data_IF_066233478420
#
_entry.id   IF_066233478420
#
_cell.length_a   1.000
_cell.length_b   1.000
_cell.length_c   1.000
_cell.angle_alpha   90.00
_cell.angle_beta   90.00
_cell.angle_gamma   90.00
#
_symmetry.space_group_name_H-M   'P 1'
#
loop_
_entity.id
_entity.type
_entity.pdbx_description
1 polymer ?
#
# COMPACT_ATOMS: atom_id res chain seq x y z
N UNK A 1 4.73 25.04 -10.37
CA UNK A 1 3.86 24.06 -10.55
C UNK A 1 3.92 22.78 -10.29
N UNK A 2 3.29 21.76 -9.69
CA UNK A 2 3.46 20.49 -9.30
C UNK A 2 3.46 20.20 -10.29
N UNK A 3 4.52 18.79 -10.18
CA UNK A 3 4.86 17.54 -11.03
C UNK A 3 3.13 17.12 -11.61
N UNK A 4 3.41 16.30 -12.72
CA UNK A 4 2.38 15.96 -13.48
C UNK A 4 1.85 14.64 -12.19
N UNK A 5 2.65 14.19 -11.77
CA UNK A 5 2.37 12.65 -11.17
C UNK A 5 2.06 13.43 -9.56
N UNK A 6 2.17 14.41 -8.92
CA UNK A 6 1.79 14.70 -7.68
C UNK A 6 0.32 14.81 -7.64
N UNK A 7 -0.99 15.44 -8.41
CA UNK A 7 -2.41 14.80 -8.29
C UNK A 7 -2.84 13.76 -8.12
N UNK A 8 -1.98 12.54 -8.94
CA UNK A 8 -1.90 11.18 -8.98
C UNK A 8 -1.40 10.44 -7.49
N UNK A 9 -0.64 10.56 -7.01
CA UNK A 9 0.20 9.75 -5.75
C UNK A 9 -0.78 10.12 -4.85
N UNK A 10 -1.75 12.06 -4.71
CA UNK A 10 -2.18 12.42 -3.87
C UNK A 10 -3.34 12.16 -3.47
N UNK A 11 -4.15 11.95 -5.18
CA UNK A 11 -5.77 11.05 -4.70
C UNK A 11 -5.41 9.52 -4.56
N UNK A 12 -3.76 8.83 -4.39
CA UNK A 12 -3.62 7.83 -4.07
C UNK A 12 -3.68 7.41 -2.55
N UNK A 13 -3.01 8.45 -2.11
CA UNK A 13 -2.95 9.02 -0.60
C UNK A 13 -4.00 8.86 0.14
N UNK A 14 -4.78 9.66 -0.05
CA UNK A 14 -6.28 10.16 0.32
C UNK A 14 -6.89 9.15 0.14
N UNK A 15 -7.62 8.01 -0.61
CA UNK A 15 -8.34 7.20 -0.68
C UNK A 15 -7.66 6.27 -0.17
N UNK A 16 -6.62 5.63 -0.39
CA UNK A 16 -6.21 4.54 0.67
C UNK A 16 -5.89 4.99 2.35
N UNK A 17 -5.96 6.15 2.62
CA UNK A 17 -6.44 6.62 4.41
C UNK A 17 -7.90 6.58 4.01
N UNK A 18 -8.48 6.59 3.44
CA UNK A 18 -9.82 6.47 3.98
C UNK A 18 -10.37 4.65 3.80
N UNK A 19 -10.11 4.49 2.46
CA UNK A 19 -9.73 2.67 2.69
C UNK A 19 -9.52 1.77 4.21
N UNK A 20 -8.35 2.72 4.75
CA UNK A 20 -7.76 1.87 5.73
C UNK A 20 -8.95 2.16 7.28
N UNK A 21 -9.78 3.06 7.18
CA UNK A 21 -10.83 2.72 8.20
C UNK A 21 -11.83 2.18 7.72
N UNK A 22 -12.22 2.21 6.56
CA UNK A 22 -13.66 1.79 5.79
C UNK A 22 -13.30 0.32 6.61
N UNK A 23 -12.43 -0.69 5.88
CA UNK A 23 -11.51 -1.82 5.69
C UNK A 23 -11.69 -2.77 7.44
N UNK A 24 -11.38 -1.52 8.90
CA UNK A 24 -11.37 -2.02 10.01
C UNK A 24 -12.87 -2.09 10.48
N UNK A 25 -13.73 -1.19 9.84
CA UNK A 25 -14.67 -0.99 9.89
C UNK A 25 -15.68 -2.58 9.44
N UNK A 26 -15.25 -3.02 8.47
CA UNK A 26 -16.01 -3.98 7.43
C UNK A 26 -15.22 -5.57 7.94
N UNK A 27 -13.77 -5.56 8.58
CA UNK A 27 -13.26 -6.80 9.15
C UNK A 27 -14.00 -7.39 10.48
N UNK A 28 -14.71 -6.41 10.80
CA UNK A 28 -15.60 -6.60 12.46
C UNK A 28 -16.56 -7.13 11.97
N UNK A 29 -17.76 -7.35 10.41
CA UNK A 29 -18.37 -8.18 10.67
C UNK A 29 -18.11 -9.43 9.05
N UNK A 30 -17.07 -9.06 8.52
CA UNK A 30 -16.58 -9.77 7.36
C UNK A 30 -15.05 -10.45 7.53
N UNK A 31 -14.88 -12.05 7.28
CA UNK A 31 -13.76 -12.84 7.10
C UNK A 31 -12.72 -12.12 6.36
N UNK A 32 -11.55 -12.25 6.87
CA UNK A 32 -10.45 -11.50 5.82
C UNK A 32 -10.59 -11.85 4.65
N UNK A 33 -10.90 -13.57 4.55
CA UNK A 33 -10.50 -14.53 3.22
C UNK A 33 -11.88 -13.58 1.91
N UNK A 34 -13.00 -13.37 2.83
CA UNK A 34 -14.27 -12.91 2.34
C UNK A 34 -13.92 -11.28 1.83
N UNK A 35 -13.53 -11.05 2.18
CA UNK A 35 -13.27 -9.01 2.16
C UNK A 35 -11.95 -9.36 0.81
N UNK A 36 -11.10 -10.12 0.98
CA UNK A 36 -9.84 -10.17 0.01
C UNK A 36 -10.32 -10.82 -1.53
N UNK A 37 -11.52 -11.31 -1.37
CA UNK A 37 -12.07 -12.26 -2.58
C UNK A 37 -12.85 -10.89 -3.09
N UNK A 38 -13.51 -10.40 -2.53
CA UNK A 38 -14.39 -9.37 -2.99
C UNK A 38 -13.40 -7.93 -3.25
N UNK A 39 -12.16 -7.86 -2.38
CA UNK A 39 -11.16 -6.59 -3.11
C UNK A 39 -10.85 -7.22 -4.90
N UNK A 40 -10.36 -8.51 -4.81
CA UNK A 40 -9.92 -8.85 -6.02
C UNK A 40 -10.76 -8.99 -7.48
N UNK A 41 -12.09 -9.51 -7.40
CA UNK A 41 -13.15 -9.39 -7.95
C UNK A 41 -13.50 -7.85 -8.74
N UNK A 42 -13.71 -6.69 -7.47
CA UNK A 42 -13.98 -5.49 -7.79
C UNK A 42 -12.56 -5.00 -8.67
N UNK A 43 -11.53 -5.21 -8.21
CA UNK A 43 -10.35 -4.86 -8.43
C UNK A 43 -9.94 -5.07 -10.33
N UNK A 44 -10.06 -6.45 -10.32
CA UNK A 44 -10.32 -6.88 -11.74
C UNK A 44 -11.10 -6.20 -12.96
N UNK A 45 -12.50 -5.95 -11.91
CA UNK A 45 -13.37 -5.47 -13.05
C UNK A 45 -13.27 -4.09 -13.32
N UNK A 46 -12.58 -2.81 -12.24
CA UNK A 46 -12.36 -1.60 -12.40
C UNK A 46 -10.80 -1.79 -13.59
N UNK A 47 -10.15 -2.67 -13.44
CA UNK A 47 -8.67 -2.88 -14.04
C UNK A 47 -9.14 -3.20 -15.67
N UNK A 48 -10.05 -4.66 -15.68
CA UNK A 48 -10.38 -4.65 -17.03
C UNK A 48 -10.82 -3.37 -17.72
N UNK A 49 -11.78 -2.53 -16.97
CA UNK A 49 -12.07 -1.34 -17.93
C UNK A 49 -11.63 -0.35 -18.09
N UNK A 50 -10.35 -0.07 -17.36
CA UNK A 50 -8.86 0.49 -17.66
C UNK A 50 -8.48 -0.04 -19.08
N UNK A 51 -7.82 -1.09 -18.70
CA UNK A 51 -7.33 -2.22 -20.01
C UNK A 51 -7.75 -2.06 -21.46
N UNK A 52 -9.37 -1.41 -21.52
CA UNK A 52 -10.09 -0.97 -22.34
C UNK A 52 -10.15 0.19 -23.11
N UNK A 53 -9.23 1.29 -22.43
CA UNK A 53 -9.06 2.68 -22.64
C UNK A 53 -7.01 2.94 -23.11
N UNK A 54 -6.56 1.46 -21.84
CA UNK A 54 -4.83 1.70 -22.48
C UNK A 54 -5.08 0.17 -22.35
N UNK A 55 -4.75 -0.28 -23.62
CA UNK A 55 -4.20 -1.79 -23.51
C UNK A 55 -3.36 -2.45 -23.01
N UNK A 56 -3.02 -3.59 -22.32
CA UNK A 56 -1.49 -4.07 -22.34
C UNK A 56 -0.89 -4.21 -22.84
N UNK A 57 0.21 -3.77 -22.86
CA UNK A 57 1.76 -4.70 -23.68
C UNK A 57 1.98 -6.05 -23.20
N UNK A 58 1.91 -6.93 -24.11
CA UNK A 58 2.18 -8.49 -24.44
C UNK A 58 3.77 -8.43 -23.46
N UNK A 59 4.79 -7.66 -23.75
CA UNK A 59 6.12 -7.47 -23.35
C UNK A 59 6.19 -7.44 -21.82
N UNK A 60 5.23 -6.73 -21.32
CA UNK A 60 5.72 -6.28 -19.81
C UNK A 60 4.67 -7.55 -18.80
N UNK A 61 3.79 -8.79 -19.38
CA UNK A 61 3.49 -9.48 -18.59
C UNK A 61 3.82 -10.40 -18.02
N UNK A 62 4.98 -11.07 -18.75
CA UNK A 62 5.95 -11.70 -17.54
C UNK A 62 6.73 -11.28 -16.22
N UNK A 63 7.25 -10.04 -16.41
CA UNK A 63 7.46 -9.38 -15.11
C UNK A 63 6.82 -9.03 -14.31
N UNK A 64 5.07 -8.83 -15.09
CA UNK A 64 3.95 -8.56 -14.07
C UNK A 64 3.52 -9.23 -13.40
N UNK A 65 3.60 -10.86 -13.80
CA UNK A 65 3.04 -12.05 -13.40
C UNK A 65 3.99 -12.35 -11.84
N UNK A 66 5.62 -12.04 -12.67
CA UNK A 66 6.75 -11.76 -11.46
C UNK A 66 6.59 -11.21 -10.33
N UNK A 67 6.02 -10.29 -10.35
CA UNK A 67 6.06 -8.89 -8.94
C UNK A 67 4.82 -9.30 -8.54
N UNK A 68 3.62 -9.87 -9.29
CA UNK A 68 2.56 -10.30 -8.90
C UNK A 68 2.53 -11.55 -7.87
N UNK A 69 3.89 -12.33 -8.49
CA UNK A 69 4.02 -13.58 -7.04
C UNK A 69 4.97 -13.07 -6.26
N UNK A 70 5.89 -12.30 -6.18
CA UNK A 70 6.89 -11.40 -5.35
C UNK A 70 6.02 -10.72 -4.25
N UNK A 71 4.94 -10.07 -4.76
CA UNK A 71 3.72 -9.68 -3.90
C UNK A 71 2.73 -10.82 -3.24
N UNK A 72 2.65 -11.35 -3.48
CA UNK A 72 1.54 -12.58 -2.71
C UNK A 72 2.70 -13.36 -1.66
N UNK A 73 3.93 -13.54 -1.82
CA UNK A 73 4.94 -14.00 -0.90
C UNK A 73 5.45 -12.98 0.10
N UNK A 74 5.54 -11.51 -0.15
CA UNK A 74 5.49 -10.73 0.58
C UNK A 74 4.71 -10.56 1.40
N UNK A 75 3.17 -10.47 1.66
CA UNK A 75 2.11 -10.92 1.95
C UNK A 75 2.10 -11.72 2.95
N UNK A 76 2.65 -13.42 2.48
CA UNK A 76 2.76 -14.51 3.22
C UNK A 76 3.58 -14.32 4.41
N UNK A 77 4.93 -14.17 3.80
CA UNK A 77 6.00 -13.57 4.43
C UNK A 77 5.53 -11.97 6.22
N UNK A 78 5.42 -11.45 5.47
CA UNK A 78 4.76 -10.27 6.66
C UNK A 78 3.68 -10.70 7.56
N UNK A 79 2.81 -11.54 6.72
CA UNK A 79 1.54 -12.05 7.76
C UNK A 79 2.38 -13.18 9.20
N UNK A 80 3.04 -13.90 8.54
CA UNK A 80 3.26 -14.96 9.47
C UNK A 80 4.85 -14.41 10.55
N UNK A 81 5.58 -13.42 10.19
CA UNK A 81 6.57 -12.38 10.76
C UNK A 81 5.73 -11.99 11.84
N UNK A 82 3.92 -11.27 11.31
CA UNK A 82 3.25 -10.35 12.28
C UNK A 82 3.17 -12.12 13.57
N UNK A 83 2.63 -12.71 12.83
CA UNK A 83 1.90 -14.03 13.71
C UNK A 83 3.10 -14.38 14.86
N UNK A 84 4.46 -14.50 14.25
CA UNK A 84 5.25 -15.14 15.53
C UNK A 84 5.88 -14.09 16.07
N UNK A 85 6.25 -12.58 15.66
CA UNK A 85 6.90 -11.52 16.76
C UNK A 85 5.81 -10.34 17.31
N UNK A 86 6.44 -9.94 18.24
CA UNK A 86 5.59 -8.85 18.40
C UNK A 86 5.30 -7.51 17.70
N UNK A 87 4.24 -7.49 17.41
CA UNK A 87 3.23 -6.12 16.08
C UNK A 87 3.87 -4.86 16.82
N UNK A 88 4.18 -4.88 18.19
CA UNK A 88 5.11 -3.11 18.25
C UNK A 88 6.68 -3.52 17.58
N UNK A 89 7.24 -4.37 17.44
CA UNK A 89 8.35 -4.18 16.68
C UNK A 89 8.27 -4.45 15.19
N UNK A 90 7.81 -5.82 14.58
CA UNK A 90 7.53 -6.39 13.16
C UNK A 90 6.56 -5.15 12.24
N UNK A 91 5.86 -4.17 12.67
CA UNK A 91 4.80 -3.09 11.68
C UNK A 91 5.93 -1.77 11.96
N UNK A 92 6.88 -1.73 12.99
CA UNK A 92 7.78 -0.17 12.41
C UNK A 92 8.71 -0.77 11.85
N UNK A 93 9.52 -2.15 11.64
CA UNK A 93 10.03 -2.73 10.68
C UNK A 93 9.93 -2.97 9.71
N UNK A 94 8.98 -3.46 9.11
CA UNK A 94 8.02 -3.38 7.81
C UNK A 94 7.68 -1.81 7.14
N UNK A 95 7.51 -0.95 8.34
CA UNK A 95 7.08 0.32 7.96
C UNK A 95 8.16 1.19 7.37
N UNK A 96 9.72 0.70 7.34
CA UNK A 96 10.62 1.14 6.82
C UNK A 96 10.81 0.59 5.34
N UNK A 97 10.18 0.17 4.95
CA UNK A 97 10.42 -0.66 3.34
C UNK A 97 11.33 -0.03 2.25
N UNK A 98 10.07 1.50 2.68
CA UNK A 98 10.00 2.68 1.46
C UNK A 98 11.39 3.61 1.57
N UNK A 99 12.13 3.26 2.46
CA UNK A 99 13.84 3.34 2.42
C UNK A 99 14.62 2.77 1.53
N UNK A 100 14.36 1.55 1.35
CA UNK A 100 15.05 0.36 0.66
C UNK A 100 14.54 1.25 -0.72
N UNK A 101 13.54 1.22 -1.13
CA UNK A 101 12.83 1.86 -2.52
C UNK A 101 13.62 3.17 -3.01
N UNK A 102 13.97 4.11 -2.40
CA UNK A 102 14.26 4.93 -2.56
C UNK A 102 16.19 5.08 -2.66
N UNK A 103 16.37 3.85 -1.70
CA UNK A 103 17.83 3.70 -1.99
C UNK A 103 18.71 3.28 -3.54
N UNK A 104 17.70 2.10 -3.58
CA UNK A 104 17.06 1.86 -5.19
C UNK A 104 17.10 2.09 -6.66
N UNK A 105 15.87 3.41 -5.91
CA UNK A 105 15.94 4.25 -7.42
C UNK A 105 17.16 5.23 -7.16
N UNK A 106 17.88 5.75 -6.07
CA UNK A 106 19.01 6.81 -6.35
C UNK A 106 20.35 5.86 -7.03
N UNK A 107 20.27 4.53 -6.46
CA UNK A 107 21.40 3.76 -6.59
C UNK A 107 21.65 3.03 -8.46
N UNK A 108 20.26 2.97 -8.67
CA UNK A 108 20.11 2.43 -10.00
C UNK A 108 19.45 3.26 -10.72
N UNK A 109 18.42 3.74 -10.81
CA UNK A 109 17.75 4.75 -11.64
C UNK A 109 18.71 6.07 -11.51
N UNK A 110 18.97 6.74 -11.06
CA UNK A 110 20.03 7.89 -10.61
C UNK A 110 19.31 8.58 -10.08
N UNK A 111 18.38 8.66 -9.69
CA UNK A 111 16.72 9.67 -9.15
C UNK A 111 18.23 10.59 -7.77
N UNK A 112 17.94 11.95 -8.45
CA UNK A 112 18.23 12.87 -7.33
C UNK A 112 17.43 13.31 -6.82
N UNK A 113 18.21 13.22 -4.85
CA UNK A 113 17.34 13.65 -4.14
C UNK A 113 17.89 15.38 -3.46
N UNK A 114 16.72 16.00 -4.02
CA UNK A 114 17.15 17.26 -3.22
C UNK A 114 17.30 17.48 -1.69
N UNK A 115 17.64 18.09 -0.82
CA UNK A 115 17.58 18.28 0.84
C UNK A 115 16.25 18.00 1.51
N UNK A 116 14.94 19.01 0.77
CA UNK A 116 13.79 18.88 1.02
C UNK A 116 13.20 17.57 0.67
N UNK A 117 13.53 17.08 -0.90
CA UNK A 117 13.10 15.73 -0.38
C UNK A 117 13.39 14.70 0.69
N UNK A 118 15.22 14.91 0.76
CA UNK A 118 15.67 13.83 1.70
C UNK A 118 15.10 14.06 3.28
N UNK A 119 14.66 15.37 3.61
CA UNK A 119 14.03 15.46 5.24
C UNK A 119 12.90 15.11 5.01
N UNK A 120 11.37 15.51 3.89
CA UNK A 120 11.00 14.71 3.68
C UNK A 120 10.70 12.67 3.92
N UNK A 121 11.34 12.50 3.04
CA UNK A 121 11.59 11.04 3.21
C UNK A 121 11.76 10.60 4.43
N UNK A 122 12.87 11.22 5.48
CA UNK A 122 12.88 11.36 6.81
C UNK A 122 11.97 11.03 7.84
N UNK A 123 11.00 12.16 7.66
CA UNK A 123 9.81 12.66 8.17
C UNK A 123 8.89 11.31 7.79
N UNK A 124 8.95 11.10 6.68
CA UNK A 124 7.81 9.64 6.24
C UNK A 124 8.05 8.86 7.13
N UNK A 125 9.40 8.14 7.41
CA UNK A 125 9.82 7.11 7.99
C UNK A 125 9.74 7.39 8.81
N UNK A 126 10.12 8.35 10.01
CA UNK A 126 10.39 8.44 11.48
C UNK A 126 8.57 8.47 11.84
N UNK A 127 7.76 9.05 11.24
CA UNK A 127 5.94 9.44 11.36
C UNK A 127 5.72 7.80 11.35
N UNK A 128 5.77 6.73 9.84
CA UNK A 128 5.61 5.32 10.09
C UNK A 128 6.22 4.97 11.24
N UNK A 129 7.33 4.99 11.85
CA UNK A 129 7.82 4.17 12.63
C UNK A 129 6.82 4.89 14.06
N UNK A 130 6.97 5.91 13.96
CA UNK A 130 5.79 6.63 15.60
C UNK A 130 4.67 5.61 15.92
N UNK A 131 4.09 5.84 14.12
CA UNK A 131 2.62 5.48 14.17
C UNK A 131 2.52 3.90 14.62
N UNK A 132 3.57 3.12 14.14
CA UNK A 132 3.28 1.59 13.78
C UNK A 132 3.72 0.69 15.65
N UNK A 133 4.62 2.02 16.25
CA UNK A 133 5.33 1.40 17.56
C UNK A 133 4.46 0.87 18.46
N UNK A 134 4.07 0.26 19.50
CA UNK A 134 3.89 -0.58 20.09
C UNK A 134 4.76 -1.14 21.28
N UNK A 135 4.96 -0.44 22.62
CA UNK A 135 6.14 -1.31 23.18
C UNK A 135 5.22 -2.42 23.95
N UNK A 136 6.00 -3.76 23.69
CA UNK A 136 5.75 -5.14 24.16
C UNK A 136 6.53 -5.47 25.29
N UNK A 137 6.64 -6.48 26.20
CA UNK A 137 7.70 -7.38 26.39
C UNK A 137 8.86 -8.13 25.38
N UNK A 138 9.99 -7.90 25.92
CA UNK A 138 10.93 -8.93 25.09
C UNK A 138 10.03 -9.92 24.82
N UNK A 139 10.39 -10.37 23.26
CA UNK A 139 9.98 -12.25 23.38
C UNK A 139 11.50 -12.70 22.49
N UNK A 140 12.14 -14.00 22.61
CA UNK A 140 13.07 -14.71 22.39
C UNK A 140 13.04 -13.84 20.29
N UNK A 141 14.11 -13.55 20.10
CA UNK A 141 14.39 -12.48 18.71
C UNK A 141 14.45 -14.02 17.60
N UNK A 142 14.87 -15.14 17.70
CA UNK A 142 14.58 -16.72 17.34
C UNK A 142 12.91 -16.50 16.53
N UNK A 143 13.23 -16.78 15.01
CA UNK A 143 11.89 -17.32 14.27
C UNK A 143 11.39 -15.70 13.26
N UNK A 144 11.26 -14.91 14.26
CA UNK A 144 10.45 -14.20 13.46
C UNK A 144 11.32 -13.09 12.60
N UNK A 145 12.32 -12.34 13.35
CA UNK A 145 13.29 -11.51 13.11
C UNK A 145 13.48 -11.93 11.87
N UNK A 146 13.61 -13.12 11.12
CA UNK A 146 13.98 -13.18 9.52
C UNK A 146 13.05 -12.86 8.85
N UNK A 147 12.13 -12.80 9.08
CA UNK A 147 10.37 -12.66 8.59
C UNK A 147 10.67 -11.22 8.37
N UNK A 148 10.52 -10.78 9.30
CA UNK A 148 10.04 -9.29 9.24
C UNK A 148 10.96 -8.26 8.70
N UNK A 149 12.40 -8.84 8.31
CA UNK A 149 13.87 -8.28 7.63
C UNK A 149 13.10 -8.87 6.29
N UNK A 150 13.26 -10.08 5.47
CA UNK A 150 12.55 -10.24 4.61
C UNK A 150 11.46 -9.47 4.05
N UNK A 151 10.36 -9.44 4.98
CA UNK A 151 9.23 -8.67 4.31
C UNK A 151 9.53 -7.14 4.12
N UNK A 152 10.20 -6.61 4.88
CA UNK A 152 11.14 -4.94 4.65
C UNK A 152 11.86 -5.03 3.18
N UNK A 153 12.69 -5.75 2.89
CA UNK A 153 13.12 -6.51 1.75
C UNK A 153 12.29 -6.78 0.70
N UNK A 154 11.41 -7.22 0.48
CA UNK A 154 10.68 -7.74 -0.32
C UNK A 154 9.31 -6.75 -0.66
N UNK A 155 9.17 -6.04 0.30
CA UNK A 155 7.87 -5.00 -0.13
C UNK A 155 9.19 -3.44 -0.45
N UNK A 156 10.30 -3.32 -0.15
CA UNK A 156 11.33 -2.55 -0.82
C UNK A 156 11.86 -2.85 -2.53
N UNK A 157 12.32 -3.53 -2.59
CA UNK A 157 11.98 -4.32 -3.54
C UNK A 157 10.76 -4.48 -4.87
N UNK A 158 9.85 -4.37 -4.26
CA UNK A 158 8.04 -4.59 -5.17
C UNK A 158 8.38 -3.63 -5.49
N UNK A 159 8.55 -2.35 -4.93
CA UNK A 159 8.25 -0.94 -5.21
C UNK A 159 8.58 -0.72 -5.93
N UNK A 160 10.05 -0.99 -5.95
CA UNK A 160 10.84 -0.74 -6.67
C UNK A 160 10.98 -1.36 -8.00
N UNK A 161 10.73 -2.46 -8.23
CA UNK A 161 10.68 -3.44 -9.24
C UNK A 161 9.07 -2.78 -10.27
N UNK A 162 8.20 -2.58 -9.36
CA UNK A 162 6.51 -1.75 -9.72
C UNK A 162 7.18 -0.44 -10.48
N UNK A 163 8.63 0.13 -9.82
CA UNK A 163 8.69 1.48 -10.78
C UNK A 163 9.30 0.96 -11.84
N UNK A 164 9.99 0.36 -12.14
CA UNK A 164 10.89 -0.16 -13.52
C UNK A 164 9.79 -0.95 -14.64
N UNK A 165 8.88 -1.62 -13.79
CA UNK A 165 7.98 -2.23 -14.85
C UNK A 165 6.96 -1.23 -15.18
N UNK A 166 5.56 -0.07 -14.62
CA UNK A 166 5.54 0.68 -15.09
C UNK A 166 6.02 1.60 -15.79
N UNK A 167 7.41 2.13 -15.81
CA UNK A 167 7.54 2.74 -16.65
C UNK A 167 8.16 2.23 -18.03
N UNK A 168 8.68 1.17 -18.33
CA UNK A 168 8.68 0.24 -19.16
C UNK A 168 7.81 -0.17 -20.03
N UNK A 169 6.82 -0.31 -19.44
CA UNK A 169 5.55 -1.07 -20.77
C UNK A 169 3.98 -0.60 -19.71
N UNK A 170 4.06 0.48 -18.61
CA UNK A 170 2.82 1.45 -18.36
C UNK A 170 2.46 0.58 -17.32
N UNK A 171 1.42 1.10 -17.04
CA UNK A 171 0.39 0.60 -15.08
C UNK A 171 -0.65 -0.62 -16.06
N UNK A 172 -1.01 -0.60 -17.06
CA UNK A 172 -2.04 -1.73 -17.33
C UNK A 172 -1.70 -3.34 -16.98
N UNK A 173 -0.60 -3.71 -17.21
CA UNK A 173 -0.37 -4.66 -16.86
C UNK A 173 -0.07 -5.29 -15.49
N UNK A 174 0.67 -5.01 -15.16
CA UNK A 174 0.77 -5.20 -13.64
C UNK A 174 -0.71 -4.89 -12.97
N UNK A 175 -1.45 -4.16 -13.18
CA UNK A 175 -2.92 -3.60 -12.75
C UNK A 175 -3.59 -4.95 -12.68
N UNK A 176 -3.66 -5.41 -14.23
CA UNK A 176 -4.47 -6.97 -14.63
C UNK A 176 -3.70 -8.08 -14.02
N UNK A 177 -2.77 -8.25 -14.39
CA UNK A 177 -2.40 -9.58 -13.37
C UNK A 177 -2.26 -9.72 -12.33
N UNK A 178 -1.66 -8.44 -11.60
CA UNK A 178 -1.83 -8.37 -10.15
C UNK A 178 -3.57 -8.67 -9.71
N UNK A 179 -4.20 -8.43 -10.20
CA UNK A 179 -6.07 -8.58 -9.75
C UNK A 179 -6.22 -10.47 -9.88
N UNK A 180 -5.79 -10.67 -11.38
CA UNK A 180 -5.69 -11.99 -12.14
C UNK A 180 -5.18 -13.03 -10.62
N UNK A 181 -4.22 -12.54 -10.04
CA UNK A 181 -3.05 -13.07 -9.15
C UNK A 181 -4.25 -13.07 -7.84
N UNK A 182 -4.45 -12.44 -7.70
CA UNK A 182 -5.30 -11.75 -6.22
C UNK A 182 -6.35 -12.98 -6.10
N UNK A 183 -7.15 -12.66 -7.57
CA UNK A 183 -8.60 -13.65 -7.30
C UNK A 183 -8.60 -14.87 -7.71
N UNK A 184 -7.25 -15.70 -8.39
CA UNK A 184 -6.64 -17.13 -8.07
C UNK A 184 -6.27 -17.34 -6.59
N UNK A 185 -5.75 -16.58 -5.89
CA UNK A 185 -5.49 -16.45 -4.63
C UNK A 185 -7.11 -16.88 -3.48
N UNK A 186 -7.88 -15.39 -4.10
CA UNK A 186 -8.96 -15.38 -2.91
C UNK A 186 -9.64 -16.55 -3.72
N UNK A 187 -10.08 -16.97 -4.29
CA UNK A 187 -10.53 -17.90 -4.39
C UNK A 187 -10.43 -19.31 -3.85
N UNK A 188 -8.89 -19.18 -3.52
CA UNK A 188 -8.38 -21.01 -3.03
C UNK A 188 -8.75 -20.55 -1.34
N UNK A 189 -8.59 -19.29 -0.55
CA UNK A 189 -8.63 -18.73 0.55
C UNK A 189 -9.97 -19.13 1.30
N UNK A 190 -10.63 -18.49 -0.50
CA UNK A 190 -12.05 -18.50 0.37
C UNK A 190 -13.18 -19.50 0.04
N UNK A 191 -12.78 -20.40 0.29
CA UNK A 191 -13.73 -21.61 -0.71
C UNK A 191 -14.70 -21.78 0.26
N UNK A 192 -15.84 -21.81 -0.03
CA UNK A 192 -17.14 -22.07 0.65
C UNK A 192 -17.91 -20.77 1.33
N UNK A 193 -17.18 -19.73 1.27
CA UNK A 193 -17.70 -18.03 1.58
C UNK A 193 -18.71 -17.84 0.53
N UNK A 194 -19.76 -17.36 0.98
CA UNK A 194 -20.75 -16.44 -0.21
C UNK A 194 -19.83 -15.38 -0.34
N UNK A 195 -20.13 -14.51 -1.76
CA UNK A 195 -20.14 -13.31 -1.78
C UNK A 195 -20.93 -12.05 -1.36
N UNK A 196 -21.82 -12.63 -0.58
CA UNK A 196 -23.10 -12.03 -0.60
C UNK A 196 -23.63 -10.64 -1.45
N UNK A 197 -23.93 -10.94 -2.02
CA UNK A 197 -24.72 -9.77 -3.20
C UNK A 197 -25.16 -9.03 -2.57
N UNK A 198 -26.67 -9.87 -2.14
CA UNK A 198 -27.60 -8.22 -1.10
C UNK A 198 -27.06 -7.37 -0.18
N UNK A 199 -25.82 -7.69 0.35
CA UNK A 199 -25.17 -7.28 1.74
C UNK A 199 -24.26 -6.49 1.39
N UNK A 200 -23.86 -6.09 -0.28
CA UNK A 200 -22.81 -5.44 -0.70
C UNK A 200 -23.80 -4.41 -1.56
N UNK A 201 -24.69 -4.55 -1.74
CA UNK A 201 -25.47 -3.39 -2.27
C UNK A 201 -26.50 -2.31 -0.91
N UNK A 202 -25.97 -2.49 -0.27
CA UNK A 202 -27.20 -1.93 1.22
C UNK A 202 -26.12 -1.81 2.14
N UNK A 203 -26.15 -0.31 2.55
CA UNK A 203 -25.59 0.13 3.90
C UNK A 203 -24.37 -0.16 3.97
N UNK A 204 -23.58 -0.66 5.21
CA UNK A 204 -22.01 -0.67 5.37
C UNK A 204 -21.50 -1.47 4.16
N UNK A 205 -21.91 -2.72 3.58
CA UNK A 205 -21.88 -3.32 2.36
C UNK A 205 -21.05 -2.57 1.10
N UNK A 206 -22.19 -1.88 0.78
CA UNK A 206 -21.69 -0.88 -0.22
C UNK A 206 -20.92 0.22 0.05
N UNK A 207 -20.89 0.94 0.86
CA UNK A 207 -19.67 2.16 0.95
C UNK A 207 -18.16 1.36 0.98
N UNK A 208 -18.28 -0.03 2.10
CA UNK A 208 -16.97 -1.05 1.51
C UNK A 208 -16.59 -1.47 0.34
N UNK A 209 -17.99 -1.48 -0.91
CA UNK A 209 -17.71 -1.99 -2.32
C UNK A 209 -17.42 -0.92 -2.83
N UNK A 210 -17.99 0.30 -2.89
CA UNK A 210 -17.45 1.71 -3.16
C UNK A 210 -16.14 2.27 -3.28
N UNK A 211 -15.78 2.28 -1.60
CA UNK A 211 -14.43 1.85 -1.22
C UNK A 211 -13.44 1.51 -1.54
N UNK A 212 -13.61 0.02 -1.94
CA UNK A 212 -12.60 -1.15 -2.63
C UNK A 212 -12.94 -0.58 -4.09
N UNK A 213 -13.85 0.20 -4.98
CA UNK A 213 -13.34 0.32 -6.40
C UNK A 213 -12.95 1.54 -5.95
N UNK A 214 -12.99 2.60 -5.27
CA UNK A 214 -12.35 4.06 -5.42
C UNK A 214 -10.73 3.58 -5.43
N UNK A 215 -10.42 2.23 -4.51
CA UNK A 215 -9.39 1.94 -3.95
C UNK A 215 -8.30 1.21 -5.14
N UNK A 216 -9.11 0.43 -6.31
CA UNK A 216 -8.14 0.34 -7.16
C UNK A 216 -8.27 1.33 -8.45
N UNK A 217 -9.21 2.60 -8.33
CA UNK A 217 -8.96 3.28 -9.40
C UNK A 217 -7.82 4.40 -8.62
N UNK A 218 -7.44 4.59 -7.23
CA UNK A 218 -6.72 4.66 -6.47
C UNK A 218 -5.55 4.67 -6.67
N UNK A 219 -4.91 3.06 -7.22
CA UNK A 219 -4.18 1.91 -7.44
C UNK A 219 -3.89 2.28 -8.88
N UNK A 220 -4.41 2.74 -9.82
CA UNK A 220 -4.36 2.82 -11.37
C UNK A 220 -3.48 4.74 -11.08
N UNK A 221 -4.38 5.36 -9.86
CA UNK A 221 -3.32 6.71 -10.05
C UNK A 221 -2.15 6.85 -9.55
N UNK A 222 -2.14 5.61 -8.30
CA UNK A 222 -0.69 5.48 -8.03
C UNK A 222 0.54 4.88 -8.92
N UNK A 223 0.33 3.69 -9.64
CA UNK A 223 1.12 2.77 -10.45
C UNK A 223 0.90 4.23 -11.96
N UNK A 224 0.26 5.23 -12.50
CA UNK A 224 0.24 5.79 -13.40
C UNK A 224 1.58 7.26 -13.07
N UNK A 225 1.05 7.82 -12.03
CA UNK A 225 2.12 8.39 -10.99
C UNK A 225 3.78 8.11 -11.36
N UNK A 226 3.75 6.73 -10.65
CA UNK A 226 4.85 6.27 -10.82
C UNK A 226 5.92 5.46 -12.19
N UNK A 227 4.69 6.05 -13.38
CA UNK A 227 5.35 5.47 -14.95
C UNK A 227 6.55 7.26 -14.97
N UNK A 228 5.85 7.93 -14.25
CA UNK A 228 6.34 9.50 -15.09
C UNK A 228 6.83 10.16 -13.66
N UNK A 229 7.08 9.74 -12.98
CA UNK A 229 7.30 10.53 -11.47
C UNK A 229 8.45 9.55 -10.59
N UNK A 230 9.41 10.45 -9.98
CA UNK A 230 10.29 9.52 -9.07
C UNK A 230 9.36 8.69 -8.21
N UNK A 231 10.23 7.68 -8.23
CA UNK A 231 9.83 6.70 -7.20
C UNK A 231 10.46 6.85 -5.78
N UNK A 232 11.57 7.70 -5.18
CA UNK A 232 12.14 8.50 -4.51
C UNK A 232 11.39 8.99 -3.58
N UNK A 233 10.34 10.37 -4.35
CA UNK A 233 9.38 10.91 -3.82
C UNK A 233 8.02 10.46 -3.26
N UNK A 234 7.71 9.71 -4.30
CA UNK A 234 5.96 9.11 -4.23
C UNK A 234 5.95 8.05 -3.63
N UNK A 235 6.68 7.08 -3.05
CA UNK A 235 6.81 5.74 -2.45
C UNK A 235 6.29 6.42 -1.24
N UNK A 236 7.53 7.45 -0.70
CA UNK A 236 7.81 6.94 0.53
C UNK A 236 6.51 8.51 1.20
N UNK A 237 5.73 9.24 -0.08
CA UNK A 237 4.65 10.14 0.29
C UNK A 237 3.44 9.36 0.53
N UNK A 238 3.10 8.28 -0.55
CA UNK A 238 1.63 7.29 -0.42
C UNK A 238 2.02 6.55 0.95
N UNK A 239 3.22 6.20 1.75
CA UNK A 239 3.70 5.38 2.82
C UNK A 239 3.13 6.51 3.79
N UNK A 240 2.79 7.66 4.14
CA UNK A 240 2.04 8.62 4.75
C UNK A 240 0.77 7.93 5.13
N UNK A 241 -0.16 7.17 4.30
CA UNK A 241 -1.35 6.84 4.59
C UNK A 241 -1.46 6.56 5.58
N UNK A 242 -1.09 5.63 6.63
CA UNK A 242 -1.41 5.55 7.76
C UNK A 242 -1.60 6.60 8.74
N UNK A 243 -0.80 7.58 8.49
CA UNK A 243 -0.85 8.86 9.29
C UNK A 243 -2.52 9.24 8.93
N UNK A 244 -2.56 10.21 7.51
CA UNK A 244 -4.18 10.48 7.74
C UNK A 244 -5.28 9.64 7.42
N UNK A 245 -5.19 8.17 7.54
CA UNK A 245 -5.90 6.96 8.02
C UNK A 245 -6.06 7.12 9.64
N UNK A 246 -5.14 7.05 10.31
CA UNK A 246 -5.06 7.41 11.54
C UNK A 246 -5.79 8.59 12.37
N UNK A 247 -5.39 9.91 11.54
CA UNK A 247 -6.13 11.03 11.54
C UNK A 247 -7.87 10.97 11.44
N UNK A 248 -8.18 10.48 10.41
CA UNK A 248 -9.40 10.19 10.31
C UNK A 248 -10.36 9.17 10.87
N UNK A 249 -9.46 8.29 11.59
CA UNK A 249 -9.69 7.25 12.40
C UNK A 249 -10.04 8.05 13.52
N UNK A 250 -9.32 8.90 13.98
CA UNK A 250 -9.85 9.82 15.32
C UNK A 250 -11.18 10.86 14.89
N UNK A 251 -11.20 11.41 13.95
CA UNK A 251 -12.35 11.72 13.72
C UNK A 251 -13.54 11.10 13.24
N UNK A 252 -13.56 10.32 12.52
CA UNK A 252 -14.57 9.69 11.95
C UNK A 252 -15.19 8.80 13.23
N UNK A 253 -14.13 7.86 13.66
CA UNK A 253 -14.50 6.90 14.49
C UNK A 253 -14.06 6.47 16.05
N UNK A 254 -14.07 7.72 16.36
CA UNK A 254 -13.19 8.44 17.59
C UNK A 254 -12.37 7.39 18.43
N UNK A 255 -11.66 7.13 17.71
CA UNK A 255 -10.16 5.87 17.80
C UNK A 255 -9.15 6.93 18.83
N UNK A 256 -9.42 6.16 20.06
CA UNK A 256 -8.13 6.46 20.86
C UNK A 256 -6.47 6.22 20.37
N UNK A 257 -5.88 7.38 20.56
CA UNK A 257 -4.75 7.55 20.36
C UNK A 257 -3.67 7.90 21.19
N UNK A 258 -2.18 7.27 21.02
CA UNK A 258 -1.61 7.66 22.42
C UNK A 258 -0.26 8.82 21.49
N UNK A 259 -0.24 9.68 22.72
CA UNK A 259 0.95 10.76 21.97
C UNK A 259 1.95 10.23 21.39
N UNK A 260 2.40 9.27 21.21
CA UNK A 260 3.35 9.22 20.35
C UNK A 260 2.76 8.93 18.49
N UNK A 261 1.46 8.33 18.31
CA UNK A 261 0.97 8.00 17.73
C UNK A 261 0.10 9.55 16.73
N UNK A 262 0.08 10.25 17.89
CA UNK A 262 -0.43 12.15 17.73
C UNK A 262 0.76 12.54 17.16
N UNK A 263 2.26 12.46 17.37
CA UNK A 263 3.62 13.07 17.01
C UNK A 263 3.92 11.72 15.37
N UNK A 264 3.73 10.66 15.12
CA UNK A 264 3.66 10.15 13.93
C UNK A 264 2.56 10.44 12.97
N UNK A 265 1.75 10.83 13.47
CA UNK A 265 -0.02 11.52 12.24
C UNK A 265 1.20 13.11 11.81
N UNK A 266 1.35 13.98 12.99
CA UNK A 266 1.55 14.99 13.03
C UNK A 266 3.03 15.20 11.61
N UNK A 267 3.98 14.33 11.67
CA UNK A 267 4.83 14.10 11.11
C UNK A 267 4.66 13.40 9.61
N UNK A 268 3.92 12.68 9.73
CA UNK A 268 3.76 12.30 8.29
C UNK A 268 2.91 12.94 7.76
N UNK A 269 1.67 13.84 8.39
CA UNK A 269 1.01 15.07 7.64
C UNK A 269 2.09 15.79 7.18
N UNK A 270 3.26 16.68 8.16
CA UNK A 270 4.34 17.16 7.96
C UNK A 270 4.94 16.54 5.83
N UNK A 271 5.32 15.13 6.61
CA UNK A 271 6.16 15.01 5.13
C UNK A 271 5.55 14.51 3.71
N UNK A 272 4.21 14.60 4.18
CA UNK A 272 2.74 14.72 2.75
C UNK A 272 2.95 15.73 1.70
N UNK A 273 3.02 16.95 3.18
CA UNK A 273 2.88 18.25 2.64
C UNK A 273 4.18 18.31 2.16
N UNK A 274 5.41 18.11 2.79
CA UNK A 274 6.95 18.47 2.15
C UNK A 274 7.33 17.74 1.01
N UNK A 275 7.03 16.60 0.73
CA UNK A 275 7.36 16.00 -0.25
C UNK A 275 6.08 16.46 -1.69
N UNK A 276 5.11 16.95 -1.44
CA UNK A 276 4.54 17.35 -2.39
C UNK A 276 4.81 18.28 -2.88
N UNK A 277 5.15 19.43 -2.45
CA UNK A 277 5.70 20.47 -2.70
C UNK A 277 7.19 20.75 -3.11
N UNK A 278 7.69 19.84 -3.13
CA UNK A 278 9.15 19.72 -3.04
C UNK A 278 9.37 18.82 -4.68
N UNK A 279 8.52 19.38 -5.49
CA UNK A 279 8.30 18.33 -6.76
C UNK A 279 8.44 19.09 -7.76
#
# INVERSE_FOLDING_TARGET
MFGSWVPLALFALVVWSIQRVVTKVALIRWSTARFYRLNAVLSLGVYAVFAIAVPPDPGGVVGAVGLSLLMAMTFWVTTEATRRGPVGVVAPLTAMSPALTVILAVAILGERISFEHGFGISAALAGSVLLSFRPRAPQALAGWLPLALASLVLQGLGAFIAKVLVTASGPTDLLVTSAAVQLIVGLIIARGEPLGGRELLQGRGLATAVTLVAAAVATIGYLSALSVGPASAIVPLVATSPALGGLLGILAIHEAVTRRQLAGIALGGFAAVLLATAA
#
